data_IF_695647001085
#
_entry.id   IF_695647001085
#
_cell.length_a   1.000
_cell.length_b   1.000
_cell.length_c   1.000
_cell.angle_alpha   90.00
_cell.angle_beta   90.00
_cell.angle_gamma   90.00
#
_symmetry.space_group_name_H-M   'P 1'
#
loop_
_entity.id
_entity.type
_entity.pdbx_description
1 polymer ?
#
# COMPACT_ATOMS: atom_id res chain seq x y z
N UNK A 1 -3.83 -22.24 7.24
CA UNK A 1 -3.88 -21.59 5.49
C UNK A 1 -2.89 -21.16 5.04
N UNK A 2 -2.23 -22.25 3.95
CA UNK A 2 -1.04 -21.89 3.31
C UNK A 2 -0.65 -20.75 2.65
N UNK A 3 0.47 -19.83 2.91
CA UNK A 3 0.59 -18.88 2.45
C UNK A 3 1.24 -18.69 1.06
N UNK A 4 1.01 -19.93 0.41
CA UNK A 4 1.61 -20.19 -0.99
C UNK A 4 0.65 -19.41 -1.83
N UNK A 5 -0.21 -19.13 -2.28
CA UNK A 5 -1.21 -18.16 -3.18
C UNK A 5 -0.68 -17.08 -3.57
N UNK A 6 -0.05 -16.20 -2.82
CA UNK A 6 0.84 -14.87 -3.35
C UNK A 6 1.68 -15.49 -4.52
N UNK A 7 2.48 -15.68 -3.68
CA UNK A 7 3.42 -16.27 -4.09
C UNK A 7 3.53 -16.73 -5.70
N UNK A 8 2.56 -17.74 -5.64
CA UNK A 8 2.86 -18.43 -7.22
C UNK A 8 1.89 -17.50 -8.28
N UNK A 9 1.68 -16.27 -7.94
CA UNK A 9 1.27 -15.38 -9.35
C UNK A 9 2.41 -14.31 -9.33
N UNK A 10 3.52 -14.41 -8.08
CA UNK A 10 4.97 -13.50 -8.23
C UNK A 10 5.76 -13.94 -9.30
N UNK A 11 5.91 -15.63 -8.80
CA UNK A 11 6.30 -16.67 -9.89
C UNK A 11 6.44 -16.05 -10.94
N UNK A 12 5.43 -16.06 -11.88
CA UNK A 12 5.23 -15.64 -13.24
C UNK A 12 5.52 -14.50 -13.69
N UNK A 13 5.78 -13.25 -12.76
CA UNK A 13 6.51 -11.59 -13.21
C UNK A 13 7.53 -11.79 -12.86
N UNK A 14 8.39 -12.86 -12.42
CA UNK A 14 9.85 -12.47 -12.01
C UNK A 14 10.72 -12.45 -13.36
N UNK A 15 11.21 -10.94 -14.06
CA UNK A 15 11.93 -10.86 -14.63
C UNK A 15 13.71 -10.99 -13.97
N UNK A 16 14.08 -12.39 -13.74
CA UNK A 16 15.30 -12.58 -13.25
C UNK A 16 16.60 -12.15 -13.36
N UNK A 17 16.65 -11.14 -14.50
CA UNK A 17 17.70 -10.39 -15.00
C UNK A 17 17.56 -8.84 -13.87
N UNK A 18 16.79 -8.57 -13.55
CA UNK A 18 16.65 -7.29 -13.02
C UNK A 18 16.65 -7.13 -11.44
N UNK A 19 16.59 -8.22 -10.78
CA UNK A 19 16.77 -8.60 -9.28
C UNK A 19 17.99 -9.36 -8.96
N UNK A 20 19.13 -8.35 -8.52
CA UNK A 20 20.61 -8.71 -8.19
C UNK A 20 19.81 -9.27 -6.85
N UNK A 21 19.64 -9.89 -6.39
CA UNK A 21 19.42 -10.30 -4.94
C UNK A 21 20.42 -11.73 -4.46
N UNK A 22 20.51 -11.17 -3.57
CA UNK A 22 21.81 -12.06 -3.20
C UNK A 22 21.75 -13.67 -2.78
N UNK A 23 22.53 -14.22 -3.34
CA UNK A 23 21.70 -16.00 -3.41
C UNK A 23 21.33 -16.29 -2.25
N UNK A 24 21.11 -16.23 -1.32
CA UNK A 24 20.66 -16.32 0.20
C UNK A 24 19.78 -16.06 0.70
N UNK A 25 18.91 -15.13 0.00
CA UNK A 25 17.63 -14.35 0.28
C UNK A 25 16.66 -15.30 0.42
N UNK A 26 16.38 -15.84 1.91
CA UNK A 26 14.92 -16.12 1.92
C UNK A 26 13.74 -15.95 1.16
N UNK A 27 13.06 -16.56 0.25
CA UNK A 27 11.90 -16.93 -0.34
C UNK A 27 10.73 -15.92 0.53
N UNK A 28 11.00 -16.10 1.58
CA UNK A 28 9.73 -15.10 2.71
C UNK A 28 10.36 -13.84 2.50
N UNK A 29 11.35 -13.10 2.16
CA UNK A 29 11.86 -11.72 2.44
C UNK A 29 11.13 -10.88 0.84
N UNK A 30 10.41 -11.35 0.01
CA UNK A 30 10.06 -10.96 -0.72
C UNK A 30 8.45 -10.45 -0.84
N UNK A 31 7.73 -10.64 0.12
CA UNK A 31 6.82 -10.18 0.63
C UNK A 31 6.92 -8.76 1.16
N UNK A 32 8.19 -8.41 1.79
CA UNK A 32 8.47 -7.57 2.49
C UNK A 32 7.99 -6.11 1.84
N UNK A 33 7.35 -4.90 2.61
CA UNK A 33 7.14 -4.16 1.62
C UNK A 33 8.61 -3.33 1.18
N UNK A 34 9.56 -3.34 2.05
CA UNK A 34 11.00 -2.88 1.29
C UNK A 34 11.53 -3.58 -0.43
N UNK A 35 10.63 -4.28 -0.52
CA UNK A 35 11.09 -5.21 -1.75
C UNK A 35 10.06 -4.77 -2.78
N UNK A 36 8.86 -3.83 -2.93
CA UNK A 36 7.24 -3.82 -3.47
C UNK A 36 8.01 -3.29 -4.64
N UNK A 37 8.81 -2.12 -4.45
CA UNK A 37 9.30 -1.52 -5.98
C UNK A 37 10.26 -2.33 -6.90
N UNK A 38 10.81 -3.19 -6.29
CA UNK A 38 11.78 -4.26 -7.10
C UNK A 38 10.88 -5.24 -7.65
N UNK A 39 9.50 -5.77 -7.22
CA UNK A 39 9.26 -6.78 -7.81
C UNK A 39 7.99 -6.28 -8.92
N UNK A 40 7.86 -5.25 -9.04
CA UNK A 40 6.87 -4.56 -10.19
C UNK A 40 7.52 -3.17 -10.29
N UNK A 41 7.97 -3.22 -12.10
CA UNK A 41 8.63 -1.85 -12.39
C UNK A 41 7.16 -0.47 -11.85
N UNK A 42 5.79 -0.89 -12.20
CA UNK A 42 5.04 0.08 -12.17
C UNK A 42 5.10 0.52 -10.35
N UNK A 43 5.37 -0.04 -9.53
CA UNK A 43 5.81 0.11 -8.15
C UNK A 43 6.96 0.61 -7.95
N UNK A 44 7.80 1.12 -8.89
CA UNK A 44 8.97 1.47 -8.35
C UNK A 44 8.98 2.91 -7.28
N UNK A 45 7.48 3.67 -7.03
CA UNK A 45 7.76 4.67 -6.15
C UNK A 45 7.77 4.00 -4.65
N UNK A 46 7.48 2.83 -4.16
CA UNK A 46 7.84 2.15 -3.36
C UNK A 46 9.02 2.56 -2.62
N UNK A 47 9.91 1.89 -3.33
CA UNK A 47 11.28 2.31 -3.21
C UNK A 47 12.06 3.64 -3.59
N UNK A 48 11.80 4.22 -4.45
CA UNK A 48 12.25 5.72 -5.17
C UNK A 48 11.44 6.49 -4.33
N UNK A 49 10.38 6.98 -3.99
CA UNK A 49 9.97 7.96 -3.52
C UNK A 49 10.30 8.72 -2.56
N UNK A 50 10.35 9.93 -2.55
CA UNK A 50 10.89 10.72 -1.32
C UNK A 50 9.76 11.16 -0.25
N UNK A 51 8.88 10.76 -0.70
CA UNK A 51 7.59 11.36 0.14
C UNK A 51 6.75 10.06 0.14
N UNK A 52 7.29 8.86 0.93
CA UNK A 52 6.32 7.92 1.28
C UNK A 52 5.45 7.91 2.76
N UNK A 53 4.60 7.39 2.59
CA UNK A 53 3.32 7.00 3.62
C UNK A 53 3.68 5.97 4.50
N UNK A 54 3.72 5.67 5.70
CA UNK A 54 3.19 6.47 6.61
C UNK A 54 4.73 7.29 7.47
N UNK A 55 4.67 8.03 7.73
CA UNK A 55 6.01 9.31 8.15
C UNK A 55 5.28 9.33 9.79
N UNK A 56 6.45 9.70 10.77
CA UNK A 56 6.34 10.04 11.75
C UNK A 56 5.92 11.61 12.05
N UNK A 57 4.92 11.46 13.23
CA UNK A 57 4.40 12.97 12.99
C UNK A 57 4.98 13.33 14.49
N UNK A 58 5.63 14.25 14.50
CA UNK A 58 6.28 14.92 15.85
C UNK A 58 6.02 16.08 16.11
N UNK A 59 5.05 16.11 16.91
CA UNK A 59 3.84 17.44 17.70
C UNK A 59 5.12 19.36 17.39
N UNK A 60 6.18 18.90 18.08
CA UNK A 60 7.32 19.94 18.19
C UNK A 60 7.81 20.77 17.11
N UNK A 61 7.98 20.03 15.84
CA UNK A 61 8.22 20.21 14.37
C UNK A 61 6.30 20.75 13.43
N UNK A 62 5.69 20.59 14.19
CA UNK A 62 4.50 20.91 13.54
C UNK A 62 4.19 22.23 13.22
N UNK A 63 3.98 23.02 12.07
CA UNK A 63 3.55 24.66 11.68
C UNK A 63 1.95 24.81 12.17
N UNK A 64 1.67 25.59 12.47
CA UNK A 64 0.55 25.87 12.86
C UNK A 64 0.19 27.26 11.50
N UNK A 65 -0.63 26.54 10.64
CA UNK A 65 -1.71 27.62 9.50
C UNK A 65 -2.79 27.72 9.56
N UNK A 66 -2.67 29.31 9.69
CA UNK A 66 -4.29 30.17 10.18
C UNK A 66 -5.09 29.71 9.06
N UNK A 67 -4.55 29.48 7.55
CA UNK A 67 -5.05 29.55 6.62
C UNK A 67 -5.88 28.40 6.58
N UNK A 68 -5.74 26.99 7.07
CA UNK A 68 -6.58 26.09 6.86
C UNK A 68 -7.81 25.89 7.57
N UNK A 69 -8.67 25.67 6.43
CA UNK A 69 -9.90 25.88 6.51
C UNK A 69 -10.62 24.46 7.60
N UNK A 70 -11.15 24.54 8.59
CA UNK A 70 -12.00 23.43 8.91
C UNK A 70 -12.13 22.15 8.31
N UNK A 71 -11.97 21.11 8.36
CA UNK A 71 -12.32 19.70 7.13
C UNK A 71 -13.68 19.77 7.54
N UNK A 72 -14.66 20.19 6.55
CA UNK A 72 -16.00 19.74 6.27
C UNK A 72 -16.40 18.28 5.87
N UNK A 73 -16.63 17.98 6.18
CA UNK A 73 -17.26 16.59 5.47
C UNK A 73 -18.78 16.75 5.98
N UNK A 74 -19.47 16.23 4.33
CA UNK A 74 -20.67 16.10 3.94
C UNK A 74 -21.08 15.13 4.15
N UNK A 75 -22.18 14.64 5.19
CA UNK A 75 -22.79 13.69 5.66
C UNK A 75 -24.28 13.18 4.59
N UNK A 76 -23.53 12.35 3.23
CA UNK A 76 -24.34 12.08 2.10
C UNK A 76 -25.13 10.89 2.86
N UNK A 77 -25.93 11.02 2.48
CA UNK A 77 -26.49 9.59 3.47
C UNK A 77 -26.66 8.31 2.37
N UNK A 78 -25.96 7.76 2.41
CA UNK A 78 -25.80 6.69 1.25
C UNK A 78 -27.15 5.37 1.63
N UNK A 79 -27.73 5.82 1.02
CA UNK A 79 -28.88 4.37 0.93
C UNK A 79 -28.59 2.81 1.22
N UNK A 80 -27.42 2.64 0.44
CA UNK A 80 -26.80 1.47 0.51
C UNK A 80 -24.61 1.71 1.01
N UNK A 81 -24.26 0.98 1.46
CA UNK A 81 -23.24 0.53 1.42
C UNK A 81 -23.15 -1.17 1.15
N UNK A 82 -21.87 -1.05 -0.04
CA UNK A 82 -21.18 -2.62 -0.40
C UNK A 82 -19.99 -2.64 0.30
N UNK A 83 -20.56 -3.52 1.25
CA UNK A 83 -19.27 -4.18 1.94
C UNK A 83 -18.65 -5.53 1.48
N UNK A 84 -17.38 -5.16 0.99
CA UNK A 84 -16.96 -6.26 0.79
C UNK A 84 -15.74 -7.06 1.36
N UNK A 85 -15.54 -7.96 1.64
CA UNK A 85 -14.23 -8.62 2.13
C UNK A 85 -13.25 -8.87 1.29
N UNK A 86 -12.14 -8.23 1.35
CA UNK A 86 -11.07 -8.66 -0.20
C UNK A 86 -9.63 -8.82 1.02
N UNK A 87 -9.23 -10.16 0.82
CA UNK A 87 -8.17 -10.14 2.00
C UNK A 87 -7.78 -10.10 2.83
N UNK A 88 -8.63 -10.67 3.90
CA UNK A 88 -8.94 -10.35 5.23
C UNK A 88 -9.50 -8.80 5.98
N UNK A 89 -9.53 -7.99 4.22
CA UNK A 89 -10.16 -6.66 4.79
C UNK A 89 -11.30 -6.02 4.62
N UNK A 90 -11.88 -5.50 5.38
CA UNK A 90 -13.54 -4.96 5.00
C UNK A 90 -13.05 -3.72 4.54
N UNK A 91 -13.79 -3.70 3.13
CA UNK A 91 -13.17 -2.25 2.54
C UNK A 91 -15.03 -1.85 2.02
N UNK A 92 -15.19 -1.02 2.66
CA UNK A 92 -16.66 -0.36 2.34
C UNK A 92 -16.23 0.47 1.44
N UNK A 93 -17.00 0.51 0.37
CA UNK A 93 -16.68 0.82 -1.22
C UNK A 93 -18.40 1.78 -0.97
N UNK A 94 -18.33 3.27 -1.23
CA UNK A 94 -19.31 4.06 -1.37
C UNK A 94 -19.83 4.74 -2.91
N UNK A 95 -20.83 4.28 -3.58
CA UNK A 95 -21.29 4.49 -4.78
C UNK A 95 -22.40 5.55 -3.85
N UNK A 96 -21.80 6.64 -4.80
CA UNK A 96 -22.70 8.18 -5.20
C UNK A 96 -23.80 7.49 -6.39
N UNK A 97 -24.90 7.22 -6.57
CA UNK A 97 -26.13 7.24 -7.44
C UNK A 97 -25.99 8.43 -8.45
#
# INVERSE_FOLDING_TARGET
MSEDGWLSNLAGSYNKKRLRLPPSAPLMSLGRPSFWGLINPQWSLCSKGRRQSPINIEPDKLLFDRHLRPVVVDKHKTHYVNIREKNNKIKPTWFVT
#
